data_IF_163993982272
#
_entry.id   IF_163993982272
#
_cell.length_a   1.000
_cell.length_b   1.000
_cell.length_c   1.000
_cell.angle_alpha   90.00
_cell.angle_beta   90.00
_cell.angle_gamma   90.00
#
_symmetry.space_group_name_H-M   'P 1'
#
loop_
_entity.id
_entity.type
_entity.pdbx_description
1 polymer ?
#
# COMPACT_ATOMS: atom_id res chain seq x y z
N UNK A 1 24.95 5.96 -9.95
CA UNK A 1 26.12 5.55 -11.32
C UNK A 1 25.76 6.91 -12.21
N UNK A 2 26.67 7.30 -12.37
CA UNK A 2 26.99 8.47 -13.41
C UNK A 2 26.81 8.16 -14.96
N UNK A 3 25.73 8.79 -15.91
CA UNK A 3 25.34 8.41 -17.00
C UNK A 3 26.32 7.71 -18.00
N UNK A 4 27.55 7.99 -17.74
CA UNK A 4 28.37 7.79 -18.63
C UNK A 4 29.07 6.31 -18.22
N UNK A 5 29.18 6.16 -16.98
CA UNK A 5 29.38 4.32 -16.44
C UNK A 5 28.39 3.27 -16.59
N UNK A 6 27.00 3.82 -17.06
CA UNK A 6 25.73 3.20 -17.35
C UNK A 6 25.87 2.67 -18.78
N UNK A 7 25.97 3.70 -19.70
CA UNK A 7 26.37 3.94 -20.91
C UNK A 7 27.63 2.74 -21.30
N UNK A 8 28.16 2.89 -20.70
CA UNK A 8 29.74 1.68 -20.53
C UNK A 8 28.93 -0.13 -20.35
N UNK A 9 28.44 -0.21 -19.00
CA UNK A 9 28.00 -0.89 -18.69
C UNK A 9 26.84 -1.72 -19.77
N UNK A 10 26.01 -0.86 -19.93
CA UNK A 10 25.18 -1.09 -21.35
C UNK A 10 25.69 -1.84 -22.71
N UNK A 11 26.92 -1.37 -23.31
CA UNK A 11 27.80 -1.93 -24.10
C UNK A 11 28.05 -3.33 -23.96
N UNK A 12 28.43 -3.44 -22.71
CA UNK A 12 28.97 -4.74 -22.69
C UNK A 12 27.78 -6.23 -22.65
N UNK A 13 26.94 -6.02 -22.45
CA UNK A 13 24.88 -6.51 -23.05
C UNK A 13 24.79 -6.91 -24.47
N UNK A 14 24.13 -8.10 -24.45
CA UNK A 14 23.86 -8.32 -25.90
C UNK A 14 22.81 -7.03 -26.73
N UNK A 15 23.01 -6.80 -27.88
CA UNK A 15 22.57 -5.42 -28.05
C UNK A 15 20.59 -5.99 -28.86
N UNK A 16 21.12 -7.09 -28.62
CA UNK A 16 19.11 -7.71 -29.27
C UNK A 16 18.59 -8.50 -28.18
N UNK A 17 19.02 -8.02 -26.82
CA UNK A 17 18.28 -8.13 -25.88
C UNK A 17 17.18 -7.07 -25.36
N UNK A 18 15.98 -8.16 -24.93
CA UNK A 18 14.99 -6.72 -23.92
C UNK A 18 15.31 -5.75 -23.15
N UNK A 19 15.38 -4.79 -23.01
CA UNK A 19 15.91 -4.04 -21.76
C UNK A 19 14.43 -4.00 -21.14
N UNK A 20 14.11 -4.22 -19.81
CA UNK A 20 12.96 -3.73 -19.04
C UNK A 20 13.57 -3.10 -17.87
N UNK A 21 12.85 -1.69 -18.05
CA UNK A 21 13.04 -0.67 -16.78
C UNK A 21 11.78 -0.68 -15.27
N UNK A 22 12.57 -1.45 -14.50
CA UNK A 22 12.10 -1.55 -13.02
C UNK A 22 12.08 -0.70 -12.01
N UNK A 23 11.57 0.23 -11.70
CA UNK A 23 11.48 0.95 -10.88
C UNK A 23 10.96 0.19 -9.56
N UNK A 24 11.59 -0.25 -8.79
CA UNK A 24 11.32 -0.83 -7.37
C UNK A 24 10.18 -0.38 -6.42
N UNK A 25 9.85 0.84 -6.64
CA UNK A 25 9.11 1.82 -5.61
C UNK A 25 8.07 2.34 -6.42
N UNK A 26 7.60 1.92 -8.07
CA UNK A 26 6.07 2.32 -8.39
C UNK A 26 5.75 1.49 -8.37
N UNK A 27 4.59 1.51 -7.71
CA UNK A 27 2.94 1.11 -7.56
C UNK A 27 2.51 2.67 -7.26
N UNK A 28 1.80 3.47 -8.32
CA UNK A 28 0.72 4.88 -8.12
C UNK A 28 1.62 6.30 -8.03
N UNK A 29 1.71 6.64 -8.89
CA UNK A 29 1.66 7.99 -8.79
C UNK A 29 3.14 9.02 -9.56
N UNK A 30 2.33 10.03 -10.13
CA UNK A 30 3.14 11.06 -10.78
C UNK A 30 4.70 11.47 -10.31
N UNK A 31 5.33 11.02 -10.34
CA UNK A 31 7.11 10.68 -9.88
C UNK A 31 7.91 11.67 -10.32
N UNK A 32 8.16 12.52 -9.77
CA UNK A 32 9.62 13.41 -10.51
C UNK A 32 10.23 12.94 -11.01
N UNK A 33 11.80 13.52 -11.69
CA UNK A 33 12.65 12.90 -11.72
C UNK A 33 14.09 13.33 -11.43
N UNK A 34 14.04 14.05 -10.39
CA UNK A 34 14.78 14.85 -9.29
C UNK A 34 15.14 13.35 -8.60
N UNK A 35 16.16 12.95 -7.63
CA UNK A 35 16.42 11.99 -7.14
C UNK A 35 17.17 10.28 -7.65
N UNK A 36 17.14 10.11 -8.66
CA UNK A 36 17.96 8.94 -9.59
C UNK A 36 19.48 8.96 -9.48
N UNK A 37 19.71 8.42 -8.28
CA UNK A 37 21.24 8.63 -7.77
C UNK A 37 22.27 7.61 -8.61
N UNK A 38 21.13 6.37 -8.52
CA UNK A 38 21.92 4.79 -8.82
C UNK A 38 21.18 4.11 -9.77
N UNK A 39 21.95 3.42 -10.93
CA UNK A 39 20.94 1.97 -11.94
C UNK A 39 22.01 1.05 -11.50
N UNK A 40 21.21 -0.36 -11.38
CA UNK A 40 22.16 -1.39 -11.29
C UNK A 40 21.32 -1.98 -12.30
N UNK A 41 22.13 -2.88 -12.98
CA UNK A 41 22.32 -3.83 -14.74
C UNK A 41 22.37 -4.68 -14.23
N UNK A 42 21.36 -5.82 -14.54
CA UNK A 42 21.49 -7.17 -14.10
C UNK A 42 20.60 -7.79 -15.62
N UNK A 43 21.76 -9.08 -16.36
CA UNK A 43 21.20 -9.83 -17.10
C UNK A 43 20.62 -11.24 -16.94
N UNK A 44 19.05 -11.11 -17.05
CA UNK A 44 18.55 -12.78 -16.50
C UNK A 44 18.62 -13.42 -17.41
N UNK A 45 19.05 -14.67 -17.36
CA UNK A 45 18.74 -15.96 -18.15
C UNK A 45 18.07 -16.69 -17.89
N UNK A 46 17.06 -17.59 -18.89
CA UNK A 46 16.36 -18.43 -18.03
C UNK A 46 17.43 -19.54 -18.52
N UNK A 47 17.13 -20.15 -17.40
CA UNK A 47 17.72 -21.95 -17.44
C UNK A 47 16.82 -22.44 -18.44
N UNK A 48 16.62 -23.74 -18.73
CA UNK A 48 16.18 -24.81 -19.82
C UNK A 48 14.93 -25.23 -19.41
N UNK A 49 14.69 -25.74 -17.94
CA UNK A 49 13.75 -25.79 -16.77
C UNK A 49 12.86 -24.82 -16.79
N UNK A 50 13.42 -23.37 -16.73
CA UNK A 50 12.16 -22.23 -16.51
C UNK A 50 11.56 -22.11 -18.08
N UNK A 51 12.26 -22.45 -18.86
CA UNK A 51 11.80 -22.10 -20.34
C UNK A 51 10.68 -22.92 -20.69
N UNK A 52 10.93 -24.47 -20.40
CA UNK A 52 9.91 -25.36 -20.58
C UNK A 52 8.44 -24.96 -19.74
N UNK A 53 9.04 -24.57 -17.98
CA UNK A 53 7.95 -24.77 -16.98
C UNK A 53 6.45 -23.37 -17.61
N UNK A 54 7.56 -22.33 -18.19
CA UNK A 54 6.68 -20.85 -18.85
C UNK A 54 6.28 -21.53 -19.89
N UNK A 55 6.75 -22.15 -20.58
CA UNK A 55 6.11 -22.29 -22.16
C UNK A 55 4.68 -23.48 -21.39
N UNK A 56 4.79 -24.15 -20.75
CA UNK A 56 3.54 -25.35 -20.05
C UNK A 56 2.53 -24.38 -19.53
N UNK A 57 3.23 -23.41 -19.13
CA UNK A 57 1.92 -22.52 -18.29
C UNK A 57 1.35 -20.91 -18.92
N UNK A 58 2.23 -20.70 -19.58
CA UNK A 58 1.62 -19.23 -20.56
C UNK A 58 2.01 -18.95 -22.04
N UNK A 59 2.34 -20.66 -22.45
CA UNK A 59 1.89 -20.83 -23.99
C UNK A 59 2.98 -20.21 -24.57
N UNK A 60 3.93 -19.29 -23.97
CA UNK A 60 5.27 -18.80 -25.12
C UNK A 60 6.69 -18.91 -24.41
N UNK A 61 7.49 -19.27 -25.57
CA UNK A 61 8.91 -19.44 -24.98
C UNK A 61 9.53 -18.16 -24.46
N UNK A 62 9.68 -18.03 -22.90
CA UNK A 62 10.69 -16.85 -22.39
C UNK A 62 11.70 -16.34 -23.06
N UNK A 63 11.77 -14.93 -23.33
CA UNK A 63 13.16 -14.17 -24.03
C UNK A 63 14.26 -13.37 -22.15
N UNK A 64 15.38 -14.08 -22.63
CA UNK A 64 16.40 -13.21 -22.25
C UNK A 64 15.85 -11.39 -22.02
N UNK A 65 16.56 -11.20 -20.64
CA UNK A 65 16.10 -9.32 -20.57
C UNK A 65 17.33 -8.87 -19.61
N UNK A 66 17.29 -7.71 -19.83
CA UNK A 66 18.07 -6.92 -18.87
C UNK A 66 16.81 -6.45 -18.02
N UNK A 67 17.71 -6.09 -16.90
CA UNK A 67 16.68 -5.26 -15.73
C UNK A 67 17.90 -3.78 -15.54
N UNK A 68 17.16 -3.16 -15.45
CA UNK A 68 17.43 -1.29 -15.52
C UNK A 68 16.83 -1.27 -14.03
N UNK A 69 17.25 -1.70 -12.53
CA UNK A 69 16.74 -1.02 -11.30
C UNK A 69 17.49 0.16 -10.71
N UNK A 70 16.55 1.00 -10.25
CA UNK A 70 17.34 2.00 -9.28
C UNK A 70 16.40 2.41 -8.18
N UNK A 71 17.47 2.76 -7.30
CA UNK A 71 16.83 3.32 -6.35
C UNK A 71 16.72 4.94 -6.33
N UNK A 72 15.45 5.14 -6.04
CA UNK A 72 15.29 6.52 -5.87
C UNK A 72 14.78 7.31 -4.42
N UNK A 73 15.74 8.04 -4.02
CA UNK A 73 16.09 8.60 -2.55
C UNK A 73 14.56 9.48 -2.77
N UNK A 74 14.25 9.87 -3.47
CA UNK A 74 12.15 10.17 -3.08
C UNK A 74 11.42 9.29 -2.99
N UNK A 75 11.77 7.93 -2.61
CA UNK A 75 10.49 7.20 -2.46
C UNK A 75 11.82 6.12 -1.17
N UNK A 76 11.01 6.16 -0.02
CA UNK A 76 11.31 5.40 1.11
C UNK A 76 10.02 4.24 0.93
N UNK A 77 10.67 2.68 1.36
CA UNK A 77 9.61 2.02 0.80
C UNK A 77 8.94 1.84 2.77
N UNK A 78 9.01 2.71 3.46
CA UNK A 78 7.75 3.51 4.34
C UNK A 78 8.30 4.50 3.86
N UNK A 79 6.60 5.08 3.52
CA UNK A 79 7.17 6.55 2.93
C UNK A 79 7.27 7.62 4.03
N UNK A 80 8.84 7.88 3.74
CA UNK A 80 9.63 8.67 4.67
C UNK A 80 9.28 10.13 4.06
N UNK A 81 8.67 10.81 4.31
CA UNK A 81 8.54 12.60 4.18
C UNK A 81 9.82 12.95 4.28
N UNK A 82 10.27 12.95 3.03
CA UNK A 82 11.06 14.23 2.93
C UNK A 82 11.16 15.85 3.40
N UNK A 83 9.78 15.68 3.68
CA UNK A 83 9.16 17.07 4.01
C UNK A 83 9.78 17.68 6.14
N UNK A 84 10.43 16.90 6.77
CA UNK A 84 10.88 16.36 7.78
C UNK A 84 11.89 17.50 8.61
N UNK A 85 12.45 18.36 7.82
CA UNK A 85 13.29 19.03 7.97
C UNK A 85 13.24 20.13 8.18
N UNK A 86 11.96 20.73 8.02
CA UNK A 86 11.27 22.22 8.24
C UNK A 86 10.27 22.55 9.56
N UNK A 87 11.70 22.74 10.58
CA UNK A 87 11.29 23.04 11.91
C UNK A 87 10.75 24.70 11.68
N UNK A 88 9.28 24.86 11.78
CA UNK A 88 8.33 25.67 11.85
C UNK A 88 7.29 25.72 10.75
N UNK A 89 6.36 24.28 10.89
CA UNK A 89 5.23 24.58 10.27
C UNK A 89 4.52 23.61 10.75
N UNK A 90 3.19 23.48 11.86
CA UNK A 90 2.29 22.66 12.12
C UNK A 90 0.94 23.04 11.07
N UNK A 91 1.87 22.02 10.27
CA UNK A 91 0.72 21.65 8.85
C UNK A 91 1.29 20.16 7.97
N UNK A 92 0.75 19.04 7.42
CA UNK A 92 -0.89 18.83 7.90
C UNK A 92 -0.55 17.33 6.46
N UNK A 93 1.07 16.69 6.76
CA UNK A 93 0.81 15.53 6.58
C UNK A 93 -0.22 14.41 7.03
N UNK A 94 -1.66 14.28 6.65
CA UNK A 94 -2.48 13.10 6.47
C UNK A 94 -2.17 12.34 5.43
N UNK A 95 -2.31 11.13 5.92
CA UNK A 95 -2.51 9.85 4.94
C UNK A 95 -3.75 8.66 5.48
N UNK A 96 -4.26 8.02 3.97
CA UNK A 96 -5.87 7.31 4.43
C UNK A 96 -4.97 5.98 4.49
N UNK A 97 -5.34 5.44 5.63
CA UNK A 97 -4.84 4.32 6.16
C UNK A 97 -6.05 3.30 6.34
N UNK A 98 -6.12 2.12 6.35
CA UNK A 98 -7.16 0.73 6.33
C UNK A 98 -6.68 0.32 7.22
N UNK A 99 -7.93 -0.23 8.38
CA UNK A 99 -7.85 -0.92 9.27
C UNK A 99 -9.21 -2.33 9.03
N UNK A 100 -8.58 -3.73 8.61
CA UNK A 100 -8.93 -4.80 8.90
C UNK A 100 -9.91 -4.93 10.38
N UNK A 101 -11.41 -5.13 10.29
CA UNK A 101 -11.78 -4.99 11.44
C UNK A 101 -12.30 -6.57 11.68
N UNK A 102 -12.77 -7.38 12.51
CA UNK A 102 -13.02 -8.58 12.79
C UNK A 102 -14.92 -8.15 12.67
N UNK A 103 -15.92 -9.24 12.24
CA UNK A 103 -17.19 -9.31 12.37
C UNK A 103 -17.20 -9.89 13.45
N UNK A 104 -17.28 -8.91 14.76
CA UNK A 104 -17.56 -9.59 16.33
C UNK A 104 -18.41 -8.10 17.00
N UNK A 105 -18.67 -7.72 18.24
CA UNK A 105 -19.60 -6.88 18.99
C UNK A 105 -18.63 -5.74 19.00
N UNK A 106 -18.22 -5.79 20.31
CA UNK A 106 -17.14 -4.69 20.75
C UNK A 106 -15.98 -4.99 19.91
N UNK A 107 -14.70 -3.70 19.96
CA UNK A 107 -13.75 -4.12 19.65
C UNK A 107 -13.10 -3.05 19.93
N UNK A 108 -11.43 -3.20 19.48
CA UNK A 108 -10.64 -1.47 19.88
C UNK A 108 -10.06 -1.83 18.35
N UNK A 109 -9.60 -0.48 17.78
CA UNK A 109 -8.37 -0.10 16.73
C UNK A 109 -7.80 1.20 17.01
N UNK A 110 -6.27 0.27 17.17
CA UNK A 110 -5.22 1.17 17.08
C UNK A 110 -5.34 1.95 16.33
N UNK A 111 -5.49 3.81 16.18
CA UNK A 111 -5.65 4.56 15.83
C UNK A 111 -4.28 5.67 16.09
N UNK A 112 -3.46 6.48 14.67
CA UNK A 112 -3.44 7.49 15.56
C UNK A 112 -4.45 8.49 16.19
N UNK A 113 -3.61 9.15 17.18
CA UNK A 113 -4.46 10.69 17.56
C UNK A 113 -4.81 11.46 16.64
N UNK A 114 -5.72 12.06 16.61
CA UNK A 114 -6.95 12.53 15.74
C UNK A 114 -7.11 12.07 14.39
N UNK A 115 -7.30 11.27 14.82
CA UNK A 115 -7.62 10.02 13.92
C UNK A 115 -8.99 10.49 13.00
N UNK A 116 -9.17 10.59 11.57
CA UNK A 116 -10.55 11.12 11.15
C UNK A 116 -11.31 9.53 10.76
N UNK A 117 -11.93 8.99 11.12
CA UNK A 117 -12.81 7.75 10.59
C UNK A 117 -14.07 8.61 9.27
N UNK A 118 -13.15 8.17 8.09
CA UNK A 118 -13.89 8.63 7.28
C UNK A 118 -15.22 7.17 6.22
N UNK A 119 -15.00 6.13 6.64
CA UNK A 119 -16.00 4.98 6.13
C UNK A 119 -15.35 3.81 6.80
N UNK A 120 -16.50 2.86 6.94
CA UNK A 120 -16.41 1.25 6.58
C UNK A 120 -16.84 0.15 5.24
N UNK A 121 -16.06 -0.34 4.88
CA UNK A 121 -16.73 -1.04 3.50
C UNK A 121 -16.07 -2.23 3.61
N UNK A 122 -16.44 -3.45 2.67
CA UNK A 122 -15.62 -5.14 2.83
C UNK A 122 -14.91 -4.38 1.56
N UNK A 123 -13.82 -5.05 1.75
CA UNK A 123 -12.81 -5.65 1.02
C UNK A 123 -12.05 -7.14 1.34
N UNK A 124 -12.27 -7.93 0.06
CA UNK A 124 -11.33 -9.23 0.50
C UNK A 124 -12.11 -9.98 1.41
N UNK A 125 -13.61 -9.99 1.26
CA UNK A 125 -14.38 -10.85 2.03
C UNK A 125 -14.00 -10.09 3.40
N UNK A 126 -13.50 -9.40 4.06
CA UNK A 126 -13.20 -8.36 5.45
C UNK A 126 -13.91 -7.18 5.17
N UNK A 127 -14.30 -6.93 6.45
CA UNK A 127 -14.98 -5.36 7.07
C UNK A 127 -13.77 -4.72 7.12
N UNK A 128 -13.40 -3.06 6.70
CA UNK A 128 -11.93 -2.36 6.74
C UNK A 128 -12.53 -1.40 7.09
N UNK A 129 -11.96 -0.41 7.98
CA UNK A 129 -12.22 0.98 8.18
C UNK A 129 -11.14 1.44 7.26
N UNK A 130 -11.20 2.79 7.01
CA UNK A 130 -10.49 3.75 6.46
C UNK A 130 -10.49 5.21 7.21
N UNK A 131 -9.34 5.49 7.55
CA UNK A 131 -9.12 6.94 8.55
C UNK A 131 -8.11 7.56 7.75
N UNK A 132 -8.36 9.07 7.51
CA UNK A 132 -7.50 10.22 7.66
C UNK A 132 -6.54 10.23 9.11
N UNK A 133 -4.85 9.76 9.01
CA UNK A 133 -4.40 10.15 9.87
C UNK A 133 -2.62 10.78 9.72
N UNK A 134 -2.56 11.41 10.85
CA UNK A 134 -1.11 11.64 11.03
C UNK A 134 -0.20 10.62 11.25
N UNK A 135 0.79 10.34 10.39
CA UNK A 135 1.13 8.89 10.43
C UNK A 135 2.27 9.03 12.02
N UNK A 136 2.65 10.20 12.28
CA UNK A 136 3.78 10.50 13.30
C UNK A 136 2.71 10.59 15.07
N UNK A 137 1.67 10.79 14.68
CA UNK A 137 1.07 10.59 16.12
C UNK A 137 1.15 9.58 16.13
N UNK A 138 1.13 9.51 18.42
CA UNK A 138 1.03 8.53 18.66
C UNK A 138 -0.40 7.50 18.42
N UNK A 139 -0.13 6.50 18.28
CA UNK A 139 -1.44 5.80 18.59
C UNK A 139 -2.26 5.02 20.00
N UNK A 140 -3.41 5.27 19.85
CA UNK A 140 -4.50 5.28 20.64
C UNK A 140 -5.61 4.05 20.45
N UNK A 141 -6.27 3.75 21.39
CA UNK A 141 -7.50 2.98 21.19
C UNK A 141 -8.39 3.37 21.22
N UNK A 142 -9.24 3.16 19.90
CA UNK A 142 -10.61 3.64 19.27
C UNK A 142 -11.71 2.46 19.70
N UNK A 143 -12.39 2.44 20.80
CA UNK A 143 -13.26 1.58 20.99
C UNK A 143 -14.75 1.87 19.58
N UNK A 144 -14.81 0.33 18.89
CA UNK A 144 -15.93 0.62 18.06
C UNK A 144 -16.69 -0.85 18.33
N UNK A 145 -18.02 -0.88 18.03
CA UNK A 145 -19.47 -1.76 18.23
C UNK A 145 -19.60 -2.13 16.90
N UNK A 146 -19.67 -3.34 16.16
CA UNK A 146 -20.56 -3.92 15.23
C UNK A 146 -22.09 -4.11 16.05
N UNK A 147 -23.38 -3.60 15.53
CA UNK A 147 -24.58 -4.19 15.42
C UNK A 147 -25.12 -4.43 14.52
N UNK A 148 -25.97 -5.71 14.32
CA UNK A 148 -26.36 -6.60 13.38
C UNK A 148 -27.79 -5.85 13.00
N UNK A 149 -28.44 -6.01 11.85
CA UNK A 149 -29.64 -5.58 11.43
C UNK A 149 -30.82 -6.45 12.25
N UNK A 150 -31.45 -5.58 13.02
CA UNK A 150 -32.89 -5.96 13.56
C UNK A 150 -32.25 -6.40 15.38
N UNK A 151 -30.94 -6.02 15.31
CA UNK A 151 -30.76 -6.38 17.00
C UNK A 151 -31.28 -5.13 17.90
N UNK A 152 -32.16 -5.20 18.87
CA UNK A 152 -31.86 -3.92 19.97
C UNK A 152 -30.46 -3.57 20.66
N UNK A 153 -30.33 -2.90 20.49
CA UNK A 153 -28.74 -1.93 20.53
C UNK A 153 -28.99 -0.90 21.59
N UNK A 154 -28.12 -0.20 22.48
CA UNK A 154 -28.24 0.94 23.12
C UNK A 154 -27.20 2.14 22.34
N UNK A 155 -28.12 2.84 21.74
CA UNK A 155 -27.31 4.13 21.09
C UNK A 155 -26.30 4.73 21.89
N UNK A 156 -26.63 5.07 22.82
CA UNK A 156 -26.15 6.22 24.14
C UNK A 156 -24.50 6.37 23.92
N UNK A 157 -23.99 7.54 23.82
CA UNK A 157 -22.54 7.93 23.44
C UNK A 157 -22.12 7.32 22.57
N UNK A 158 -22.60 6.72 21.14
CA UNK A 158 -22.12 6.49 20.22
C UNK A 158 -22.19 7.50 19.26
N UNK A 159 -21.11 7.27 18.15
CA UNK A 159 -21.11 7.73 16.71
C UNK A 159 -21.42 6.86 15.50
N UNK A 160 -22.31 6.87 14.85
CA UNK A 160 -22.91 5.88 13.41
C UNK A 160 -21.34 6.11 12.83
N UNK A 161 -20.26 5.09 12.28
CA UNK A 161 -19.29 5.55 11.50
C UNK A 161 -20.26 4.75 9.64
N UNK A 162 -21.07 3.94 9.52
CA UNK A 162 -21.38 3.25 8.16
C UNK A 162 -22.03 1.57 8.87
N UNK A 163 -22.64 1.41 7.45
CA UNK A 163 -22.93 0.38 7.25
C UNK A 163 -21.86 -0.75 6.19
N UNK A 164 -21.33 -2.17 6.89
CA UNK A 164 -20.63 -3.24 5.91
C UNK A 164 -21.87 -4.12 5.58
N UNK A 165 -21.23 -4.89 4.70
CA UNK A 165 -22.31 -6.43 4.14
C UNK A 165 -21.18 -7.21 3.62
N UNK A 166 -21.31 -8.30 3.87
CA UNK A 166 -20.56 -9.57 4.22
C UNK A 166 -21.32 -10.20 2.81
N UNK A 167 -21.45 -10.36 1.31
CA UNK A 167 -22.52 -10.75 0.64
C UNK A 167 -22.60 -12.27 0.68
N UNK A 168 -20.90 -13.07 1.20
CA UNK A 168 -20.73 -14.71 1.15
C UNK A 168 -22.17 -15.43 2.29
N UNK A 169 -22.42 -14.48 3.38
CA UNK A 169 -23.14 -14.86 4.92
C UNK A 169 -24.24 -13.89 4.98
N UNK A 170 -24.51 -12.98 3.30
CA UNK A 170 -25.91 -12.25 3.68
C UNK A 170 -25.63 -11.16 4.77
N UNK A 171 -24.37 -11.41 5.91
CA UNK A 171 -24.65 -10.45 6.95
C UNK A 171 -24.22 -8.85 6.75
N UNK A 172 -24.96 -8.33 7.47
CA UNK A 172 -25.21 -6.81 7.68
C UNK A 172 -24.99 -6.47 8.52
N UNK A 173 -23.90 -5.28 8.53
CA UNK A 173 -22.99 -4.51 9.88
C UNK A 173 -23.38 -3.57 10.16
N UNK A 174 -23.73 -3.07 11.38
CA UNK A 174 -23.78 -1.29 11.67
C UNK A 174 -22.71 -0.85 12.44
N UNK A 175 -21.76 -0.02 11.97
CA UNK A 175 -20.71 0.30 12.83
C UNK A 175 -20.82 1.67 12.75
N UNK A 176 -20.45 1.68 14.64
CA UNK A 176 -20.72 2.72 15.56
C UNK A 176 -19.17 2.91 16.80
N UNK A 177 -18.29 4.38 16.89
CA UNK A 177 -17.67 4.54 17.50
C UNK A 177 -18.09 5.18 18.71
N UNK A 178 -17.53 4.96 19.96
CA UNK A 178 -17.92 5.00 21.07
C UNK A 178 -17.16 6.48 21.34
N UNK A 179 -18.47 7.39 21.76
CA UNK A 179 -17.59 9.13 22.50
C UNK A 179 -17.40 9.02 23.87
N UNK A 180 -16.37 8.41 24.71
CA UNK A 180 -15.87 8.30 25.70
C UNK A 180 -15.14 9.94 26.14
#
# INVERSE_FOLDING_TARGET
MKNRDLIEKLKQLPPDVEVKIFDWRKNLGDGSSEGIYDFDVELHKFSELEKEHIIEHRGHEPKDFITLSFDNEDYTDGGDNIWLNDSKNETTHKVVYKYPLLVQGVQFVSLPKGAEILCVQEQNRKPCLWALVNPLAEKQDVRIITSSTGEVFNTKNLKYIGTYQLPDNGFVGHLFKYLD
#
